data_IF_320190687843
#
_entry.id   IF_320190687843
#
_cell.length_a   1.000
_cell.length_b   1.000
_cell.length_c   1.000
_cell.angle_alpha   90.00
_cell.angle_beta   90.00
_cell.angle_gamma   90.00
#
_symmetry.space_group_name_H-M   'P 1'
#
loop_
_entity.id
_entity.type
_entity.pdbx_description
1 polymer ?
#
# COMPACT_ATOMS: atom_id res chain seq x y z
N UNK A 1 2.67 28.75 -29.17
CA UNK A 1 1.28 27.65 -28.51
C UNK A 1 2.17 27.29 -27.34
N UNK A 2 2.61 26.68 -27.07
CA UNK A 2 3.30 25.42 -25.85
C UNK A 2 4.09 26.49 -24.68
N UNK A 3 4.02 27.76 -24.88
CA UNK A 3 4.60 28.28 -23.79
C UNK A 3 3.40 28.83 -23.41
N UNK A 4 2.22 29.21 -23.99
CA UNK A 4 0.89 29.83 -23.21
C UNK A 4 0.28 28.33 -22.41
N UNK A 5 0.52 27.04 -22.86
CA UNK A 5 -0.16 25.71 -22.31
C UNK A 5 0.65 25.69 -21.03
N UNK A 6 2.14 25.79 -20.97
CA UNK A 6 2.94 25.46 -20.09
C UNK A 6 2.62 26.64 -18.88
N UNK A 7 2.58 27.76 -18.91
CA UNK A 7 2.07 28.76 -18.05
C UNK A 7 0.62 28.53 -17.58
N UNK A 8 -0.13 27.88 -18.40
CA UNK A 8 -1.82 28.32 -17.73
C UNK A 8 -1.41 26.45 -17.23
N UNK A 9 -0.65 25.71 -17.57
CA UNK A 9 -0.57 24.30 -16.55
C UNK A 9 -0.18 24.78 -15.35
N UNK A 10 1.45 25.02 -15.10
CA UNK A 10 1.87 26.17 -13.59
C UNK A 10 0.96 26.69 -13.26
N UNK A 11 -0.05 27.47 -13.64
CA UNK A 11 -0.73 28.65 -12.98
C UNK A 11 -2.14 27.67 -12.30
N UNK A 12 -2.36 26.60 -13.16
CA UNK A 12 -3.21 25.44 -12.51
C UNK A 12 -2.69 24.62 -11.09
N UNK A 13 -1.62 24.00 -11.25
CA UNK A 13 -1.17 23.26 -10.84
C UNK A 13 -0.83 23.74 -9.25
N UNK A 14 -0.07 25.07 -9.40
CA UNK A 14 -0.04 25.90 -8.59
C UNK A 14 -1.62 26.18 -7.83
N UNK A 15 -2.03 27.07 -8.18
CA UNK A 15 -3.45 27.08 -7.72
C UNK A 15 -4.24 25.93 -7.13
N UNK A 16 -4.27 24.57 -7.97
CA UNK A 16 -5.18 23.24 -7.37
C UNK A 16 -4.11 23.05 -5.72
N UNK A 17 -2.90 22.89 -6.05
CA UNK A 17 -2.10 22.83 -4.58
C UNK A 17 -2.02 23.48 -3.71
N UNK A 18 -2.55 24.58 -3.72
CA UNK A 18 -2.69 25.66 -2.76
C UNK A 18 -3.86 25.92 -1.93
N UNK A 19 -5.18 25.37 -2.94
CA UNK A 19 -6.31 25.56 -2.23
C UNK A 19 -6.60 24.05 -1.71
N UNK A 20 -5.84 23.09 -2.20
CA UNK A 20 -5.62 21.79 -1.60
C UNK A 20 -5.11 21.70 -0.36
N UNK A 21 -3.75 21.97 -0.25
CA UNK A 21 -3.16 22.56 1.16
C UNK A 21 -3.62 23.35 2.10
N UNK A 22 -4.82 24.47 1.83
CA UNK A 22 -5.63 24.77 2.62
C UNK A 22 -6.78 24.14 3.28
N UNK A 23 -6.97 23.28 2.29
CA UNK A 23 -7.92 22.50 2.64
C UNK A 23 -7.45 21.65 3.74
N UNK A 24 -6.05 20.84 3.88
CA UNK A 24 -5.64 20.10 4.91
C UNK A 24 -5.53 20.70 6.37
N UNK A 25 -5.45 21.58 6.82
CA UNK A 25 -5.77 21.54 8.36
C UNK A 25 -7.14 21.76 8.70
N UNK A 26 -8.19 22.04 7.81
CA UNK A 26 -9.45 22.18 8.02
C UNK A 26 -9.83 20.69 8.39
N UNK A 27 -9.27 20.04 7.20
CA UNK A 27 -9.67 18.08 7.37
C UNK A 27 -9.29 17.96 9.16
N UNK A 28 -8.06 18.46 8.90
CA UNK A 28 -7.40 17.80 10.88
C UNK A 28 -7.90 18.16 12.03
N UNK A 29 -9.14 19.64 11.49
CA UNK A 29 -9.30 19.99 12.90
C UNK A 29 -10.31 19.53 13.13
N UNK A 30 -11.55 19.21 11.79
CA UNK A 30 -12.65 18.03 11.53
C UNK A 30 -12.68 16.85 12.67
N UNK A 31 -11.19 16.28 11.83
CA UNK A 31 -10.77 14.90 12.19
C UNK A 31 -10.90 15.06 13.68
N UNK A 32 -9.96 15.91 14.73
CA UNK A 32 -10.04 16.37 16.10
C UNK A 32 -11.46 16.91 16.56
N UNK A 33 -12.45 17.14 16.03
CA UNK A 33 -12.98 18.20 16.74
C UNK A 33 -14.67 16.92 16.64
N UNK A 34 -15.13 16.09 15.53
CA UNK A 34 -15.73 15.22 15.28
C UNK A 34 -15.13 13.79 15.84
N UNK A 35 -15.49 13.12 16.85
CA UNK A 35 -14.72 12.19 17.26
C UNK A 35 -15.34 11.03 15.37
N UNK A 36 -14.13 10.72 15.24
CA UNK A 36 -13.97 9.38 14.29
C UNK A 36 -14.67 8.68 15.60
N UNK A 37 -15.91 7.71 15.18
CA UNK A 37 -15.64 6.36 16.22
C UNK A 37 -14.18 6.04 15.99
N UNK A 38 -13.53 5.68 17.30
CA UNK A 38 -12.63 5.14 17.56
C UNK A 38 -12.42 3.79 16.49
N UNK A 39 -11.79 4.00 15.74
CA UNK A 39 -11.24 2.95 14.61
C UNK A 39 -10.42 1.98 15.69
N UNK A 40 -11.64 1.12 16.16
CA UNK A 40 -11.27 -0.39 16.92
C UNK A 40 -9.76 0.05 16.66
N UNK A 41 -8.20 -0.04 17.10
CA UNK A 41 -7.21 -0.31 16.88
C UNK A 41 -6.87 -1.56 16.45
N UNK A 42 -6.67 -1.42 15.21
CA UNK A 42 -6.56 -2.08 13.67
C UNK A 42 -5.61 -3.02 13.92
N UNK A 43 -6.58 -4.67 14.52
CA UNK A 43 -5.50 -5.48 14.89
C UNK A 43 -5.29 -6.31 13.78
N UNK A 44 -5.40 -6.05 12.44
CA UNK A 44 -5.38 -6.14 11.33
C UNK A 44 -4.43 -5.86 10.30
N UNK A 45 -3.52 -5.47 10.79
CA UNK A 45 -2.59 -4.69 10.37
C UNK A 45 -1.24 -4.64 11.26
N UNK A 46 -0.50 -5.12 10.86
CA UNK A 46 1.30 -5.20 11.38
C UNK A 46 2.04 -4.57 10.50
N UNK A 47 2.98 -3.25 11.16
CA UNK A 47 3.40 -2.38 9.91
C UNK A 47 5.09 -2.48 10.28
N UNK A 48 6.40 -2.91 9.28
CA UNK A 48 7.40 -3.30 9.24
C UNK A 48 8.10 -2.21 8.95
N UNK A 49 9.21 -1.59 9.35
CA UNK A 49 10.18 -1.01 8.96
C UNK A 49 11.25 -1.54 8.87
N UNK A 50 12.27 -0.89 8.07
CA UNK A 50 13.29 -1.78 7.25
C UNK A 50 14.04 -0.88 6.28
N UNK A 51 15.37 -1.87 5.56
CA UNK A 51 16.04 -1.51 4.58
C UNK A 51 16.11 -2.58 3.53
N UNK A 52 15.71 -2.40 2.22
CA UNK A 52 15.99 -2.85 1.19
C UNK A 52 17.08 -2.66 0.49
N UNK A 53 17.76 -3.75 -0.09
CA UNK A 53 19.19 -3.31 -0.35
C UNK A 53 19.10 -4.16 -1.91
N UNK A 54 19.37 -2.93 -3.29
CA UNK A 54 19.11 -3.71 -4.64
C UNK A 54 20.51 -3.77 -4.87
N UNK A 55 20.88 -5.02 -5.75
CA UNK A 55 22.51 -5.10 -6.23
C UNK A 55 21.82 -5.31 -7.84
N UNK A 56 21.88 -5.16 -9.04
CA UNK A 56 21.82 -5.11 -10.61
C UNK A 56 23.47 -5.44 -10.67
N UNK A 57 23.53 -6.80 -11.45
CA UNK A 57 24.56 -6.84 -11.69
C UNK A 57 25.05 -7.22 -13.15
N UNK A 58 24.09 -6.61 -14.07
CA UNK A 58 24.23 -6.49 -15.40
C UNK A 58 22.89 -5.77 -16.05
N UNK A 59 23.71 -5.24 -16.92
CA UNK A 59 24.50 -4.99 -17.66
C UNK A 59 25.75 -4.14 -16.98
N UNK A 60 25.39 -3.04 -16.13
CA UNK A 60 26.33 -2.33 -15.37
C UNK A 60 25.61 -2.29 -13.75
N UNK A 61 27.23 -2.58 -13.19
CA UNK A 61 26.64 -3.10 -11.73
C UNK A 61 26.15 -1.79 -10.99
N UNK A 62 24.85 -1.52 -10.54
CA UNK A 62 24.60 -0.75 -9.62
C UNK A 62 24.08 -1.33 -8.17
N UNK A 63 24.25 -1.09 -7.53
CA UNK A 63 24.06 -1.29 -5.57
C UNK A 63 23.38 0.05 -5.19
N UNK A 64 22.12 -0.11 -4.33
CA UNK A 64 21.46 1.04 -3.68
C UNK A 64 21.07 0.62 -2.39
N UNK A 65 20.88 1.14 -1.74
CA UNK A 65 19.82 0.75 -0.29
C UNK A 65 19.10 1.93 0.35
N UNK A 66 18.01 1.57 0.69
CA UNK A 66 16.93 2.67 1.11
C UNK A 66 16.07 2.12 2.17
N UNK A 67 15.56 2.99 3.02
CA UNK A 67 14.71 2.85 3.82
C UNK A 67 13.20 2.09 3.56
N UNK A 68 12.22 1.17 4.16
CA UNK A 68 11.20 0.88 3.25
C UNK A 68 10.23 1.02 4.46
N UNK A 69 8.84 0.96 4.43
CA UNK A 69 8.21 1.03 5.48
C UNK A 69 6.59 0.08 5.02
N UNK A 70 6.54 -1.21 5.22
CA UNK A 70 5.83 -2.15 4.95
C UNK A 70 4.18 -2.11 6.00
N UNK A 71 3.38 -2.12 5.15
CA UNK A 71 2.34 -2.75 6.33
C UNK A 71 1.95 -4.04 5.31
N UNK A 72 1.60 -4.93 6.49
CA UNK A 72 0.96 -6.47 6.46
C UNK A 72 -0.61 -6.24 7.09
N UNK A 73 -1.40 -6.90 6.19
CA UNK A 73 -2.82 -7.03 5.92
C UNK A 73 -2.91 -8.00 5.73
N UNK A 74 -4.23 -8.70 6.81
CA UNK A 74 -4.89 -9.60 7.03
C UNK A 74 -6.15 -9.20 6.02
N UNK A 75 -5.89 -9.65 4.81
CA UNK A 75 -6.97 -9.63 3.93
C UNK A 75 -8.36 -10.52 4.40
N UNK A 76 -8.62 -11.52 4.90
CA UNK A 76 -9.84 -11.59 5.79
C UNK A 76 -10.63 -10.94 6.30
N UNK A 77 -10.17 -9.95 7.31
CA UNK A 77 -10.58 -9.04 8.23
C UNK A 77 -11.18 -7.69 7.33
N UNK A 78 -10.52 -7.86 6.40
CA UNK A 78 -10.58 -6.71 5.74
C UNK A 78 -11.60 -6.42 5.13
N UNK A 79 -12.90 -5.83 5.04
CA UNK A 79 -14.05 -5.53 4.86
C UNK A 79 -14.14 -4.95 3.55
N UNK A 80 -12.68 -3.90 3.44
CA UNK A 80 -13.11 -3.05 2.11
C UNK A 80 -12.51 -2.85 0.78
N UNK A 81 -13.43 -2.79 0.22
CA UNK A 81 -13.57 -2.28 -1.61
C UNK A 81 -12.83 -1.54 -1.88
N UNK A 82 -11.11 -2.26 -2.02
CA UNK A 82 -10.05 -1.51 -2.48
C UNK A 82 -9.43 -1.86 -4.00
N UNK A 83 -9.77 -0.82 -5.02
CA UNK A 83 -9.79 -1.72 -5.75
C UNK A 83 -8.03 -2.08 -6.38
N UNK A 84 -6.94 -2.19 -5.66
CA UNK A 84 -5.57 -2.06 -5.45
C UNK A 84 -5.40 -3.50 -5.17
N UNK A 85 -6.44 -4.70 -4.38
CA UNK A 85 -6.25 -5.63 -3.65
C UNK A 85 -6.61 -6.74 -4.32
N UNK A 86 -5.86 -7.67 -4.64
CA UNK A 86 -7.15 -8.54 -5.21
C UNK A 86 -7.42 -9.29 -4.20
N UNK A 87 -8.96 -9.61 -4.17
CA UNK A 87 -10.07 -10.34 -2.95
C UNK A 87 -9.07 -12.01 -2.74
N UNK A 88 -9.55 -12.18 -1.53
CA UNK A 88 -8.97 -13.19 -0.39
C UNK A 88 -9.62 -14.27 -1.63
N UNK A 89 -10.48 -14.46 -2.18
CA UNK A 89 -11.26 -15.93 -2.75
C UNK A 89 -10.21 -16.56 -4.03
N UNK A 90 -9.81 -15.12 -5.37
CA UNK A 90 -9.12 -15.15 -6.22
C UNK A 90 -8.11 -15.71 -5.93
N UNK A 91 -7.07 -14.79 -4.73
CA UNK A 91 -5.86 -15.50 -4.33
C UNK A 91 -5.70 -17.34 -3.93
N UNK A 92 -6.71 -17.31 -3.05
CA UNK A 92 -7.13 -18.90 -3.06
C UNK A 92 -6.99 -19.76 -3.88
N UNK A 93 -8.20 -19.39 -4.86
CA UNK A 93 -7.84 -20.31 -5.92
C UNK A 93 -7.19 -20.14 -6.84
N UNK A 94 -6.44 -18.91 -6.94
CA UNK A 94 -4.86 -19.06 -7.55
C UNK A 94 -3.54 -19.59 -7.55
N UNK A 95 -3.75 -19.77 -5.55
CA UNK A 95 -2.67 -20.59 -4.99
C UNK A 95 -3.56 -21.79 -4.72
N UNK A 96 -4.45 -22.50 -4.58
CA UNK A 96 -4.86 -23.42 -4.48
C UNK A 96 -5.00 -23.68 -2.87
N UNK A 97 -5.17 -22.85 -2.01
CA UNK A 97 -4.86 -22.65 -0.33
C UNK A 97 -6.39 -22.89 -0.19
N UNK A 98 -6.87 -22.73 1.31
CA UNK A 98 -7.82 -22.92 1.66
C UNK A 98 -7.71 -22.11 3.42
N UNK A 99 -6.48 -21.74 3.69
CA UNK A 99 -6.13 -20.77 4.64
C UNK A 99 -6.33 -19.13 4.57
N UNK A 100 -6.18 -18.77 5.81
CA UNK A 100 -5.91 -16.81 5.54
C UNK A 100 -4.94 -16.74 4.37
N UNK A 101 -5.30 -15.70 3.84
CA UNK A 101 -4.24 -14.88 3.00
C UNK A 101 -3.64 -13.36 3.91
N UNK A 102 -2.04 -13.06 3.67
CA UNK A 102 -2.13 -11.56 3.79
C UNK A 102 -1.03 -10.71 2.77
N UNK A 103 -1.43 -9.63 2.93
CA UNK A 103 -1.08 -8.88 2.13
C UNK A 103 0.35 -8.05 2.48
N UNK A 104 1.62 -8.28 2.19
CA UNK A 104 2.68 -7.28 3.02
C UNK A 104 2.93 -6.04 1.43
N UNK A 105 2.52 -5.09 1.52
CA UNK A 105 2.64 -4.02 0.71
C UNK A 105 2.77 -2.65 1.54
N UNK A 106 3.62 -1.50 0.25
CA UNK A 106 3.64 -0.39 1.41
C UNK A 106 2.51 0.54 0.60
N UNK A 107 1.94 1.04 1.07
CA UNK A 107 0.76 1.99 1.16
C UNK A 107 1.45 3.44 0.64
N UNK A 108 0.32 3.69 -0.72
CA UNK A 108 0.53 4.68 -0.82
C UNK A 108 0.84 6.21 -0.18
N UNK A 109 1.75 6.74 -0.27
CA UNK A 109 2.25 7.78 0.74
C UNK A 109 2.62 9.12 0.01
N UNK A 110 1.36 10.25 0.29
CA UNK A 110 1.45 11.67 0.14
C UNK A 110 1.72 11.28 -1.77
N UNK A 111 0.55 10.71 -2.77
CA UNK A 111 1.06 10.61 -3.80
C UNK A 111 2.20 9.40 -4.66
N UNK A 112 3.08 8.98 -4.18
CA UNK A 112 4.29 8.81 -3.94
C UNK A 112 3.86 7.08 -3.79
N UNK A 113 4.45 6.06 -4.89
CA UNK A 113 4.91 4.44 -4.39
C UNK A 113 6.65 4.27 -4.62
N UNK A 114 7.02 4.00 -4.00
CA UNK A 114 8.37 3.44 -3.88
C UNK A 114 8.42 2.50 -3.73
N UNK A 115 8.75 1.23 -4.65
CA UNK A 115 8.50 -0.11 -4.67
C UNK A 115 7.35 -0.64 -4.79
N UNK A 116 6.65 -0.66 -6.15
CA UNK A 116 4.96 -1.28 -5.65
C UNK A 116 5.27 -2.92 -5.58
N UNK A 117 5.91 -3.43 -4.86
CA UNK A 117 5.74 -4.78 -4.72
C UNK A 117 5.47 -5.25 -3.78
N UNK A 118 3.73 -5.94 -3.93
CA UNK A 118 2.45 -6.61 -3.64
C UNK A 118 2.82 -7.97 -3.00
N UNK A 119 2.84 -8.27 -1.82
CA UNK A 119 3.56 -9.72 -1.71
C UNK A 119 2.28 -10.03 -1.36
N UNK A 120 1.70 -11.60 -1.69
CA UNK A 120 0.09 -11.76 -0.78
C UNK A 120 0.71 -13.31 -0.31
N UNK A 121 0.92 -13.74 0.76
CA UNK A 121 1.15 -14.72 1.49
C UNK A 121 -0.39 -16.05 1.71
N UNK A 122 0.14 -16.77 1.35
CA UNK A 122 -1.73 -18.09 1.01
C UNK A 122 -0.95 -19.03 1.79
N UNK A 123 -2.13 -19.49 2.85
CA UNK A 123 -1.96 -20.26 3.97
C UNK A 123 -3.00 -21.34 3.26
N UNK A 124 -2.29 -22.46 4.25
CA UNK A 124 -3.51 -23.59 4.05
C UNK A 124 -3.86 -23.85 5.85
N UNK A 125 -4.74 -24.43 5.42
CA UNK A 125 -5.35 -24.63 7.00
C UNK A 125 -5.55 -26.48 7.30
N UNK A 126 -4.25 -26.83 8.29
CA UNK A 126 -4.15 -28.19 8.87
C UNK A 126 -4.75 -28.62 10.17
N UNK A 127 -5.94 -28.48 10.44
CA UNK A 127 -6.03 -28.43 11.41
C UNK A 127 -6.04 -27.34 12.31
N UNK A 128 -5.61 -26.80 13.51
CA UNK A 128 -5.72 -25.67 14.21
C UNK A 128 -4.34 -25.24 13.30
N UNK A 129 -3.33 -25.60 13.11
CA UNK A 129 -2.21 -24.91 12.37
C UNK A 129 -2.08 -24.41 10.73
N UNK A 130 -1.64 -23.38 10.62
CA UNK A 130 -1.43 -22.79 9.16
C UNK A 130 -0.61 -23.15 9.11
N UNK A 131 0.02 -23.52 7.56
CA UNK A 131 1.58 -23.77 6.81
C UNK A 131 1.27 -22.33 5.76
N UNK A 132 2.40 -21.81 5.45
CA UNK A 132 2.38 -20.88 4.42
C UNK A 132 2.62 -22.01 3.17
N UNK A 133 1.93 -21.86 1.55
CA UNK A 133 2.05 -23.06 0.99
C UNK A 133 2.73 -21.94 -0.52
N UNK A 134 1.97 -20.60 -0.26
CA UNK A 134 1.86 -20.50 -1.61
C UNK A 134 2.57 -18.67 -1.10
N UNK A 135 3.47 -18.26 -2.15
CA UNK A 135 3.65 -16.56 -2.27
C UNK A 135 3.42 -16.46 -3.79
N UNK A 136 2.64 -14.92 -3.91
CA UNK A 136 1.99 -14.65 -5.46
C UNK A 136 2.85 -13.15 -4.71
N UNK A 137 3.68 -12.42 -5.85
CA UNK A 137 4.10 -11.40 -6.05
C UNK A 137 3.26 -10.63 -7.14
N UNK A 138 3.05 -9.49 -6.88
CA UNK A 138 1.76 -8.60 -7.93
C UNK A 138 2.85 -7.43 -7.90
N UNK A 139 3.71 -7.19 -9.07
CA UNK A 139 4.51 -6.16 -9.73
C UNK A 139 3.16 -4.58 -10.55
#
# INVERSE_FOLDING_TARGET
MELLYLLCSIFYTSATTFFLSLLLPFRLLIHRLLPSRRSAVDSNVSYYEGTVWHDRLRPVRHSFRYSVRYALFDLDMLSTRRRIISPPAKLRLLARTTGPTFLLTIPPSVGYEQNPLSLYYCYNLEGSSKRLTKCIAQV
#
